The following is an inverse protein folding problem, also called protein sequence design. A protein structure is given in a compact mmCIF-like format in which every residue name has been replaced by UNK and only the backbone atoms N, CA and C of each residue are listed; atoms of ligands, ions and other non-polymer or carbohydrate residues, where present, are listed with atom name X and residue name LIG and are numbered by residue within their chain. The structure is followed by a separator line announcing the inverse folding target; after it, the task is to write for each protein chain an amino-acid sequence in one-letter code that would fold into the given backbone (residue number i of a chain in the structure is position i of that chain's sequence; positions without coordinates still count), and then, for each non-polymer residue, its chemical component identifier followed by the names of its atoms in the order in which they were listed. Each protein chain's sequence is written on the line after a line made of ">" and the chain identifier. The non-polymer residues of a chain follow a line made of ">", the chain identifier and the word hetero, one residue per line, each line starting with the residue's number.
data_IF_718397555850
#
_entry.id   IF_718397555850
#
_cell.length_a   1.000
_cell.length_b   1.000
_cell.length_c   1.000
_cell.angle_alpha   90.00
_cell.angle_beta   90.00
_cell.angle_gamma   90.00
#
_symmetry.space_group_name_H-M   'P 1'
#
loop_
_entity.id
_entity.type
_entity.pdbx_description
1 polymer ?
#
# COMPACT_ATOMS: atom_id res chain seq x y z
N UNK A 1 -1.71 -43.87 -43.62
CA UNK A 1 -2.65 -45.06 -42.33
C UNK A 1 -2.33 -43.45 -41.35
N UNK A 2 -3.41 -43.24 -40.62
CA UNK A 2 -3.57 -42.67 -39.77
C UNK A 2 -2.31 -43.35 -38.49
N UNK A 3 -1.71 -41.78 -37.96
CA UNK A 3 -0.68 -41.81 -37.09
C UNK A 3 -1.30 -42.40 -36.17
N UNK A 4 -0.37 -43.28 -35.01
CA UNK A 4 -1.08 -44.09 -34.08
C UNK A 4 -0.30 -43.57 -32.92
N UNK A 5 -1.24 -43.02 -31.66
CA UNK A 5 -0.85 -42.37 -30.30
C UNK A 5 -0.19 -43.11 -29.72
N UNK A 6 0.90 -43.08 -29.57
CA UNK A 6 1.69 -43.83 -28.21
C UNK A 6 1.31 -43.33 -26.99
N UNK A 7 1.59 -44.34 -25.56
CA UNK A 7 1.57 -44.12 -24.26
C UNK A 7 3.01 -43.46 -24.09
N UNK A 8 2.57 -42.22 -23.20
CA UNK A 8 3.78 -42.09 -22.27
C UNK A 8 3.84 -42.53 -20.80
N UNK A 9 5.33 -42.46 -20.29
CA UNK A 9 5.46 -43.51 -18.88
C UNK A 9 4.38 -42.50 -18.16
N UNK A 10 3.79 -41.22 -18.36
CA UNK A 10 3.08 -40.66 -17.32
C UNK A 10 1.61 -41.53 -17.41
N UNK A 11 1.54 -41.83 -18.54
CA UNK A 11 -0.16 -42.74 -18.59
C UNK A 11 -0.53 -41.81 -19.71
N UNK A 12 -0.29 -40.75 -20.25
CA UNK A 12 -0.97 -39.66 -21.30
C UNK A 12 -0.88 -40.45 -22.85
N UNK A 13 -1.58 -40.17 -23.71
CA UNK A 13 -1.49 -40.77 -24.70
C UNK A 13 -1.15 -39.26 -25.97
N UNK A 14 -0.36 -39.44 -26.95
CA UNK A 14 0.13 -38.53 -27.70
C UNK A 14 1.10 -38.98 -29.06
N UNK A 15 1.34 -38.13 -29.96
CA UNK A 15 2.16 -38.38 -30.96
C UNK A 15 3.67 -37.68 -30.56
N UNK A 16 4.09 -36.61 -30.19
CA UNK A 16 5.48 -35.95 -29.69
C UNK A 16 6.36 -36.78 -28.66
N UNK A 17 7.20 -35.95 -28.66
CA UNK A 17 8.01 -37.01 -27.88
C UNK A 17 8.23 -36.82 -26.22
N UNK A 18 7.37 -35.97 -25.86
CA UNK A 18 7.59 -35.65 -24.21
C UNK A 18 6.00 -35.12 -24.12
N UNK A 19 5.28 -35.50 -23.08
CA UNK A 19 3.92 -35.39 -23.15
C UNK A 19 3.51 -33.73 -22.27
N UNK A 20 2.54 -32.96 -23.62
CA UNK A 20 2.35 -31.89 -23.36
C UNK A 20 1.48 -31.61 -22.18
N UNK A 21 0.28 -32.51 -22.03
CA UNK A 21 -0.14 -31.94 -20.72
C UNK A 21 0.71 -32.26 -19.28
N UNK A 22 1.49 -33.14 -19.10
CA UNK A 22 2.42 -32.89 -18.42
C UNK A 22 3.39 -31.97 -17.93
N UNK A 23 4.45 -31.68 -18.83
CA UNK A 23 4.77 -30.08 -19.38
C UNK A 23 4.03 -29.32 -18.82
N UNK A 24 2.20 -28.56 -19.50
CA UNK A 24 1.88 -28.01 -19.28
C UNK A 24 1.35 -27.84 -17.23
N UNK A 25 1.43 -29.06 -17.47
CA UNK A 25 1.00 -28.80 -15.57
C UNK A 25 1.88 -28.33 -14.83
N UNK A 26 3.07 -29.08 -15.37
CA UNK A 26 4.72 -28.57 -14.31
C UNK A 26 4.56 -26.98 -14.51
N UNK A 27 4.37 -26.21 -15.74
CA UNK A 27 4.60 -24.61 -16.10
C UNK A 27 3.47 -24.07 -14.71
N UNK A 28 2.23 -25.08 -15.01
CA UNK A 28 1.13 -23.60 -14.61
C UNK A 28 1.33 -23.60 -12.55
N UNK A 29 2.51 -24.69 -12.22
CA UNK A 29 3.02 -25.39 -10.92
C UNK A 29 3.49 -23.89 -10.41
N UNK A 30 4.96 -24.13 -11.62
CA UNK A 30 6.34 -23.03 -11.21
C UNK A 30 5.26 -22.08 -11.55
N UNK A 31 4.55 -21.17 -12.39
CA UNK A 31 3.83 -19.92 -12.47
C UNK A 31 3.26 -19.58 -11.10
N UNK A 32 2.06 -20.76 -10.91
CA UNK A 32 1.19 -20.46 -9.27
C UNK A 32 2.16 -20.04 -7.93
N UNK A 33 3.68 -20.93 -8.32
CA UNK A 33 4.03 -20.98 -6.95
C UNK A 33 4.82 -19.25 -7.45
N UNK A 34 5.72 -19.18 -8.76
CA UNK A 34 6.20 -17.31 -8.31
C UNK A 34 5.20 -16.51 -8.24
N UNK A 35 4.15 -16.77 -9.11
CA UNK A 35 2.98 -15.69 -8.56
C UNK A 35 2.45 -15.38 -6.81
N UNK A 36 2.63 -16.62 -6.23
CA UNK A 36 2.46 -16.26 -4.39
C UNK A 36 3.77 -16.08 -4.08
N UNK A 37 4.93 -16.38 -4.48
CA UNK A 37 5.87 -15.75 -4.40
C UNK A 37 6.29 -14.19 -4.26
N UNK A 38 5.77 -13.85 -5.41
CA UNK A 38 5.90 -12.41 -5.53
C UNK A 38 4.86 -11.39 -4.88
N UNK A 39 3.56 -12.23 -4.28
CA UNK A 39 2.83 -11.35 -3.58
C UNK A 39 3.01 -11.64 -2.36
N UNK A 40 4.14 -12.18 -1.51
CA UNK A 40 4.58 -12.01 -0.35
C UNK A 40 5.76 -11.14 -0.14
N UNK A 41 6.31 -11.37 -1.56
CA UNK A 41 7.09 -10.17 -1.46
C UNK A 41 6.79 -9.15 -0.98
N UNK A 42 6.00 -8.27 -2.53
CA UNK A 42 4.93 -7.35 -2.28
C UNK A 42 4.42 -6.83 -0.80
N UNK A 43 3.79 -7.92 -0.39
CA UNK A 43 3.63 -7.56 1.07
C UNK A 43 4.23 -7.44 2.05
N UNK A 44 5.47 -8.01 1.99
CA UNK A 44 7.06 -7.81 3.37
C UNK A 44 7.65 -6.40 2.46
N UNK A 45 7.53 -5.89 1.42
CA UNK A 45 7.86 -4.64 0.95
C UNK A 45 6.80 -3.67 1.09
N UNK A 46 5.89 -3.44 1.63
CA UNK A 46 4.62 -2.81 2.22
C UNK A 46 5.09 -2.38 3.39
N UNK A 47 4.84 -3.98 4.20
CA UNK A 47 4.94 -4.04 5.78
C UNK A 47 6.41 -3.17 5.63
N UNK A 48 7.44 -3.46 5.40
CA UNK A 48 8.96 -2.46 5.49
C UNK A 48 9.06 -1.34 5.53
N UNK A 49 7.92 -0.82 4.36
CA UNK A 49 8.40 0.56 3.94
C UNK A 49 7.52 1.18 5.23
N UNK A 50 6.83 0.85 5.77
CA UNK A 50 6.10 1.58 7.02
C UNK A 50 7.14 2.04 8.37
N UNK A 51 8.28 1.67 8.53
CA UNK A 51 9.31 1.38 8.88
C UNK A 51 10.14 2.64 8.69
N UNK A 52 10.44 3.34 7.47
CA UNK A 52 10.85 4.57 6.94
C UNK A 52 9.78 5.88 7.39
N UNK A 53 8.71 5.50 7.67
CA UNK A 53 7.22 6.95 7.31
C UNK A 53 7.97 7.26 8.95
N UNK A 54 7.93 8.36 8.59
CA UNK A 54 8.06 9.70 10.29
C UNK A 54 6.77 9.17 10.99
N UNK A 55 5.52 8.93 10.61
CA UNK A 55 4.85 8.94 11.37
C UNK A 55 4.18 7.63 11.23
N UNK A 56 3.15 6.96 12.34
CA UNK A 56 2.24 5.65 12.21
C UNK A 56 1.56 5.07 10.99
N UNK A 57 1.37 4.98 10.10
CA UNK A 57 0.46 4.61 9.20
C UNK A 57 0.09 3.42 9.05
N UNK A 58 0.10 2.08 9.57
CA UNK A 58 -0.13 1.13 9.63
C UNK A 58 -1.26 0.59 9.29
N UNK A 59 -2.33 1.54 9.91
CA UNK A 59 -3.61 0.73 10.36
C UNK A 59 -4.48 1.85 8.89
N UNK A 60 -3.96 2.20 8.17
CA UNK A 60 -4.34 3.27 7.29
C UNK A 60 -4.58 2.60 5.67
N UNK A 61 -5.89 2.93 5.52
CA UNK A 61 -6.20 2.21 3.93
C UNK A 61 -4.75 2.50 2.98
N UNK A 62 -4.72 1.47 2.10
CA UNK A 62 -3.26 2.25 1.01
C UNK A 62 -3.47 3.72 0.32
N UNK A 63 -4.81 3.26 -0.29
CA UNK A 63 -4.30 5.06 -1.09
C UNK A 63 -4.42 6.50 0.03
N UNK A 64 -4.71 6.05 1.53
CA UNK A 64 -4.32 7.29 2.65
C UNK A 64 -3.18 7.61 2.90
N UNK A 65 -1.94 6.19 2.84
CA UNK A 65 -0.79 5.90 3.15
C UNK A 65 -0.36 6.77 2.01
N UNK A 66 -0.57 6.37 0.16
CA UNK A 66 0.17 6.56 -0.79
C UNK A 66 0.24 8.53 -0.55
N UNK A 67 -1.07 9.17 -0.08
CA UNK A 67 -1.15 10.22 -0.23
C UNK A 67 -0.53 10.99 1.39
N UNK A 68 -0.52 10.24 2.73
CA UNK A 68 0.08 11.04 3.55
C UNK A 68 1.63 10.73 2.97
N UNK A 69 1.94 10.00 2.51
CA UNK A 69 3.76 9.71 1.89
C UNK A 69 3.74 11.02 1.20
N UNK A 70 2.98 11.32 0.13
CA UNK A 70 3.32 12.38 -0.69
C UNK A 70 2.72 13.73 0.13
N UNK A 71 1.98 13.90 0.93
CA UNK A 71 2.06 14.90 1.59
C UNK A 71 3.20 15.40 2.37
N UNK A 72 3.95 14.24 3.36
CA UNK A 72 4.91 14.04 4.21
C UNK A 72 6.39 15.07 2.98
N UNK A 73 6.35 14.06 2.22
CA UNK A 73 7.71 14.43 1.15
C UNK A 73 7.25 15.91 0.71
N UNK A 74 6.58 16.36 0.54
CA UNK A 74 5.88 17.51 -0.25
C UNK A 74 6.20 18.68 1.47
N UNK A 75 5.99 19.01 2.83
CA UNK A 75 6.40 19.09 4.04
C UNK A 75 7.96 19.23 3.88
N UNK A 76 8.15 18.15 3.83
CA UNK A 76 9.85 17.92 3.81
C UNK A 76 10.53 19.00 2.88
N UNK A 77 10.03 19.24 1.66
CA UNK A 77 10.56 20.11 0.69
C UNK A 77 10.12 21.75 0.86
N UNK A 78 9.66 21.94 2.15
CA UNK A 78 9.17 23.59 2.37
C UNK A 78 8.05 23.83 1.76
N UNK A 79 7.21 22.31 1.15
CA UNK A 79 5.96 23.14 0.38
C UNK A 79 5.51 23.77 1.54
N UNK A 80 4.30 24.69 1.16
CA UNK A 80 3.35 24.95 2.23
C UNK A 80 2.46 24.09 2.18
N UNK A 81 1.79 24.07 3.43
CA UNK A 81 0.90 23.25 4.08
C UNK A 81 -0.26 23.94 3.19
N UNK A 82 -0.82 25.19 2.51
CA UNK A 82 -1.73 25.55 2.22
C UNK A 82 -2.06 25.15 0.85
N UNK A 83 -1.11 24.96 0.40
CA UNK A 83 -1.21 24.00 -1.20
C UNK A 83 -2.02 22.32 -1.25
N UNK A 84 -1.78 21.47 -0.23
CA UNK A 84 -2.55 20.52 0.11
C UNK A 84 -3.89 20.54 0.98
N UNK A 85 -4.48 22.30 0.80
CA UNK A 85 -5.48 22.40 1.57
C UNK A 85 -5.84 22.60 3.27
N UNK A 86 -4.21 22.73 3.67
CA UNK A 86 -4.52 22.52 5.29
C UNK A 86 -4.38 23.78 5.44
N UNK A 87 -5.05 23.89 6.66
CA UNK A 87 -5.44 24.89 7.56
C UNK A 87 -4.85 24.98 9.45
N UNK A 88 -4.90 26.16 9.52
CA UNK A 88 -4.44 25.77 10.92
C UNK A 88 -5.60 25.92 12.09
N UNK A 89 -5.89 25.02 13.03
CA UNK A 89 -7.13 24.81 14.00
C UNK A 89 -7.16 26.10 14.63
N UNK A 90 -8.91 26.37 15.25
CA UNK A 90 -8.90 27.79 15.63
C UNK A 90 -8.33 27.48 17.51
N UNK A 91 -8.63 26.17 17.95
CA UNK A 91 -8.57 26.16 19.37
C UNK A 91 -6.91 26.32 19.06
N UNK A 92 -6.14 25.61 18.20
CA UNK A 92 -4.35 25.38 18.48
C UNK A 92 -3.74 25.94 16.89
N UNK A 93 -3.74 27.12 17.55
CA UNK A 93 -2.58 27.82 16.30
C UNK A 93 -1.34 26.95 15.79
N UNK A 94 -0.80 26.72 16.79
CA UNK A 94 0.25 25.51 16.84
C UNK A 94 0.27 24.30 15.92
N UNK A 95 -1.00 23.95 15.92
CA UNK A 95 -1.61 22.25 15.06
C UNK A 95 -2.45 22.80 13.77
N UNK A 96 -1.90 22.24 12.82
CA UNK A 96 -2.34 22.08 11.04
C UNK A 96 -2.78 21.02 11.24
N UNK A 97 -4.22 21.28 10.23
CA UNK A 97 -5.11 20.01 9.74
C UNK A 97 -4.86 20.00 8.39
N UNK A 98 -4.22 19.41 7.67
CA UNK A 98 -4.73 18.99 6.29
C UNK A 98 -5.41 17.64 5.86
N UNK A 99 -6.13 17.65 4.82
CA UNK A 99 -6.79 16.78 4.21
C UNK A 99 -6.40 15.87 3.84
N UNK A 100 -6.03 14.26 4.10
CA UNK A 100 -5.57 13.32 3.20
C UNK A 100 -6.65 13.12 2.20
N UNK A 101 -7.86 12.93 2.63
CA UNK A 101 -8.89 12.26 1.61
C UNK A 101 -10.17 12.91 2.47
N UNK A 102 -10.99 12.33 1.65
CA UNK A 102 -12.57 12.82 2.05
C UNK A 102 -12.94 13.09 4.13
N UNK A 103 -12.25 11.70 4.43
CA UNK A 103 -12.81 11.61 5.85
C UNK A 103 -11.14 11.08 6.73
N UNK A 104 -10.46 11.26 6.11
CA UNK A 104 -9.15 11.18 7.08
C UNK A 104 -8.35 12.64 6.39
N UNK A 105 -7.76 12.82 7.64
CA UNK A 105 -6.89 14.54 8.24
C UNK A 105 -5.76 14.12 8.82
N UNK A 106 -4.69 14.77 7.86
CA UNK A 106 -3.04 15.01 8.81
C UNK A 106 -3.28 15.86 9.80
N UNK A 107 -2.44 15.71 11.28
CA UNK A 107 -2.49 16.53 11.82
C UNK A 107 -0.57 17.10 11.52
N UNK A 108 -0.12 18.08 11.70
CA UNK A 108 1.14 18.45 11.56
C UNK A 108 1.07 19.70 12.85
N UNK A 109 2.64 19.36 13.69
CA UNK A 109 2.69 20.63 14.47
C UNK A 109 3.65 21.77 13.70
N UNK A 110 3.44 22.82 13.93
CA UNK A 110 3.65 24.06 13.41
C UNK A 110 5.56 24.25 14.62
N UNK A 111 6.25 24.83 14.27
CA UNK A 111 7.49 24.77 14.88
C UNK A 111 8.31 26.18 14.39
N UNK A 112 7.41 26.78 13.47
CA UNK A 112 7.52 27.94 12.75
C UNK A 112 8.40 28.10 11.62
N UNK A 113 9.77 27.52 11.99
CA UNK A 113 10.69 27.08 10.74
C UNK A 113 10.15 25.91 9.74
N UNK A 114 9.70 24.86 10.66
CA UNK A 114 9.41 23.66 9.88
C UNK A 114 8.02 23.17 10.56
N UNK A 115 7.42 22.02 9.39
CA UNK A 115 5.94 21.06 9.91
C UNK A 115 6.70 19.87 10.26
N UNK A 116 6.07 19.64 11.60
CA UNK A 116 6.29 17.81 11.88
C UNK A 116 5.12 17.33 11.55
N UNK A 117 4.95 16.31 10.67
CA UNK A 117 3.66 15.53 10.92
C UNK A 117 3.22 14.80 12.17
N UNK A 118 2.67 14.63 13.03
CA UNK A 118 2.14 14.01 13.82
C UNK A 118 1.52 12.47 13.96
N UNK A 119 0.24 12.49 13.19
CA UNK A 119 -0.69 11.86 13.02
C UNK A 119 -1.44 11.56 11.55
N UNK A 120 -2.63 10.98 11.15
CA UNK A 120 -3.36 10.76 10.43
C UNK A 120 -4.75 9.97 10.88
N UNK A 121 -5.38 10.81 10.93
CA UNK A 121 -6.66 10.62 11.93
C UNK A 121 -7.76 10.39 11.14
N UNK A 122 -8.79 9.25 11.01
CA UNK A 122 -10.35 9.50 10.46
C UNK A 122 -11.12 10.61 11.48
N UNK A 123 -12.27 10.86 10.37
CA UNK A 123 -13.13 11.82 11.21
C UNK A 123 -14.09 10.75 12.06
N UNK A 124 -13.93 9.87 12.93
CA UNK A 124 -14.71 9.09 13.52
C UNK A 124 -13.54 9.49 14.86
N UNK A 125 -12.33 8.58 14.45
CA UNK A 125 -11.55 9.12 15.71
C UNK A 125 -11.45 10.69 16.18
N UNK A 126 -11.13 11.81 15.20
CA UNK A 126 -11.53 13.28 15.48
C UNK A 126 -12.18 13.77 16.29
N UNK A 127 -13.83 13.21 16.39
CA UNK A 127 -14.75 13.63 16.32
C UNK A 127 -15.09 12.90 17.79
N UNK A 128 -14.08 11.55 18.24
CA UNK A 128 -14.05 11.16 19.54
C UNK A 128 -13.44 11.87 20.57
N UNK A 129 -12.39 12.30 19.96
CA UNK A 129 -11.77 13.51 21.21
C UNK A 129 -11.83 15.44 21.25
N UNK A 130 -13.45 14.99 21.34
CA UNK A 130 -14.00 16.11 21.22
C UNK A 130 -14.83 16.43 23.34
N UNK A 131 -13.66 16.84 24.08
CA UNK A 131 -14.11 16.67 25.55
C UNK A 131 -15.20 17.99 25.39
N UNK A 132 -16.68 17.22 25.34
CA UNK A 132 -18.11 18.34 25.53
C UNK A 132 -19.10 17.24 25.37
N UNK A 133 -19.44 16.34 26.02
CA UNK A 133 -20.60 16.11 26.51
C UNK A 133 -21.36 17.08 27.09
#
# INVERSE_FOLDING_TARGET
>A
MPRRKKTFPCGHQGYGQTCHRCAQARAARDKAELERAEKRQKKQEWEASFAEDPIDLRNLPDHVVIKARSIIAGLRTSRNYREFGGKRLRHNRFIISIPVTRNYRMLCRDYGSFLVPEEVLSHEEYNVCKPGG
#
